data_IF_260916979706
#
_entry.id   IF_260916979706
#
_cell.length_a   1.000
_cell.length_b   1.000
_cell.length_c   1.000
_cell.angle_alpha   90.00
_cell.angle_beta   90.00
_cell.angle_gamma   90.00
#
_symmetry.space_group_name_H-M   'P 1'
#
loop_
_entity.id
_entity.type
_entity.pdbx_description
1 polymer ?
#
# COMPACT_ATOMS: atom_id res chain seq x y z
N UNK A 1 -5.24 -17.50 5.23
CA UNK A 1 -5.18 -18.48 4.32
C UNK A 1 -4.06 -18.91 3.92
N UNK A 2 -2.97 -19.83 4.18
CA UNK A 2 -1.85 -19.78 3.90
C UNK A 2 -1.65 -20.43 3.08
N UNK A 3 -0.76 -19.69 1.82
CA UNK A 3 -0.34 -20.05 0.63
C UNK A 3 0.71 -20.92 1.07
N UNK A 4 0.39 -22.14 -0.09
CA UNK A 4 2.03 -22.96 0.18
C UNK A 4 2.15 -23.35 -1.49
N UNK A 5 3.34 -22.98 -1.40
CA UNK A 5 4.02 -23.21 -2.99
C UNK A 5 4.17 -24.58 -3.20
N UNK A 6 3.90 -24.97 -4.54
CA UNK A 6 3.54 -26.53 -5.22
C UNK A 6 4.43 -27.23 -4.91
N UNK A 7 6.15 -26.65 -4.40
CA UNK A 7 7.19 -27.75 -4.01
C UNK A 7 6.43 -28.28 -2.07
N UNK A 8 7.02 -29.18 -2.47
CA UNK A 8 6.87 -30.33 -1.38
C UNK A 8 7.21 -29.76 0.00
N UNK A 9 7.26 -28.25 0.52
CA UNK A 9 8.30 -27.51 1.34
C UNK A 9 7.56 -27.90 2.53
N UNK A 10 7.76 -28.19 3.56
CA UNK A 10 6.87 -27.82 5.03
C UNK A 10 6.85 -26.29 5.27
N UNK A 11 5.46 -25.89 5.31
CA UNK A 11 5.26 -24.34 6.07
C UNK A 11 5.12 -24.67 7.52
N UNK A 12 6.03 -23.75 7.73
CA UNK A 12 5.18 -23.50 9.07
C UNK A 12 4.25 -22.38 9.58
N UNK A 13 3.12 -22.80 9.58
CA UNK A 13 1.80 -22.06 10.03
C UNK A 13 2.51 -21.35 11.31
N UNK A 14 2.28 -19.95 11.43
CA UNK A 14 1.74 -19.28 12.74
C UNK A 14 0.49 -19.30 13.06
N UNK A 15 0.30 -19.76 14.67
CA UNK A 15 -0.94 -19.69 15.09
C UNK A 15 -1.36 -18.48 15.91
N UNK A 16 -2.45 -18.05 15.53
CA UNK A 16 -3.17 -17.20 16.40
C UNK A 16 -4.04 -17.51 17.17
N UNK A 17 -3.77 -17.03 18.60
CA UNK A 17 -5.38 -17.34 19.79
C UNK A 17 -5.91 -16.18 19.49
N UNK A 18 -7.08 -15.83 18.97
CA UNK A 18 -8.27 -14.52 18.91
C UNK A 18 -9.00 -14.77 20.08
N UNK A 19 -9.07 -15.64 21.11
CA UNK A 19 -9.94 -15.70 22.11
C UNK A 19 -9.28 -15.35 23.61
N UNK A 20 -10.10 -14.64 24.42
CA UNK A 20 -9.04 -13.91 25.91
C UNK A 20 -8.55 -15.34 26.88
N UNK A 21 -8.88 -16.82 26.60
CA UNK A 21 -8.51 -17.91 27.66
C UNK A 21 -7.33 -18.58 26.76
N UNK A 22 -6.40 -18.69 27.20
CA UNK A 22 -5.41 -19.48 26.57
C UNK A 22 -6.22 -21.42 26.34
N UNK A 23 -5.51 -21.88 25.15
CA UNK A 23 -5.70 -23.07 24.63
C UNK A 23 -4.51 -23.57 24.09
N UNK A 24 -4.39 -25.08 24.46
CA UNK A 24 -3.47 -25.87 24.75
C UNK A 24 -3.49 -26.66 23.51
N UNK A 25 -2.47 -26.62 22.54
CA UNK A 25 -2.09 -27.22 21.32
C UNK A 25 -0.96 -28.52 21.10
N UNK A 26 -2.17 -29.86 21.44
CA UNK A 26 -1.67 -31.13 21.96
C UNK A 26 -0.27 -31.08 20.35
N UNK A 27 0.55 -32.21 20.44
CA UNK A 27 1.76 -32.67 19.14
C UNK A 27 1.01 -33.64 18.27
N UNK A 28 0.52 -33.18 17.30
CA UNK A 28 0.25 -34.11 16.35
C UNK A 28 -1.62 -33.76 16.06
N UNK A 29 -2.26 -32.52 16.52
CA UNK A 29 -2.97 -31.58 15.87
C UNK A 29 -2.91 -31.00 14.27
N UNK A 30 -3.94 -31.54 13.60
CA UNK A 30 -3.95 -31.57 12.21
C UNK A 30 -3.78 -29.60 12.11
N UNK A 31 -3.26 -29.27 11.53
CA UNK A 31 -3.78 -27.39 11.76
C UNK A 31 -4.82 -27.33 10.56
N UNK A 32 -4.64 -28.28 9.17
CA UNK A 32 -5.69 -27.96 8.16
C UNK A 32 -4.97 -28.84 7.20
N UNK A 33 -5.87 -28.86 6.07
CA UNK A 33 -5.21 -29.79 4.72
C UNK A 33 -4.93 -28.77 3.73
N UNK A 34 -3.79 -28.04 3.21
CA UNK A 34 -3.84 -27.31 1.99
C UNK A 34 -5.15 -27.68 1.01
N UNK A 35 -5.76 -26.52 0.39
CA UNK A 35 -6.86 -27.37 -0.84
C UNK A 35 -5.66 -26.14 -2.38
N UNK A 36 -5.72 -26.98 -3.67
CA UNK A 36 -5.33 -25.67 -4.61
C UNK A 36 -6.06 -24.62 -4.87
N UNK A 37 -5.55 -23.54 -4.88
CA UNK A 37 -6.45 -22.40 -5.02
C UNK A 37 -6.07 -21.84 -7.05
N UNK A 38 -6.98 -21.76 -7.64
CA UNK A 38 -7.06 -21.15 -9.09
C UNK A 38 -6.66 -19.50 -8.69
N UNK A 39 -5.82 -18.43 -9.41
CA UNK A 39 -5.97 -17.48 -9.33
C UNK A 39 -7.62 -17.07 -10.04
N UNK A 40 -8.49 -16.45 -9.12
CA UNK A 40 -9.00 -15.56 -9.85
C UNK A 40 -8.55 -14.20 -10.64
N UNK A 41 -8.74 -14.01 -12.14
CA UNK A 41 -8.60 -12.47 -12.74
C UNK A 41 -9.67 -11.44 -12.10
N UNK A 42 -8.95 -10.74 -11.51
CA UNK A 42 -9.52 -9.61 -10.87
C UNK A 42 -10.26 -8.89 -11.70
N UNK A 43 -11.82 -9.13 -11.69
CA UNK A 43 -12.85 -7.88 -12.11
C UNK A 43 -12.61 -6.70 -11.47
N UNK A 44 -12.48 -5.58 -12.01
CA UNK A 44 -11.92 -4.36 -11.81
C UNK A 44 -12.00 -3.26 -12.71
N UNK A 45 -13.07 -2.89 -13.67
CA UNK A 45 -12.53 -1.57 -14.32
C UNK A 45 -12.67 -0.50 -13.58
N UNK A 46 -11.54 0.15 -13.13
CA UNK A 46 -11.42 2.15 -12.90
C UNK A 46 -11.60 2.72 -14.19
N UNK A 47 -12.15 3.42 -13.99
CA UNK A 47 -12.31 4.75 -15.57
C UNK A 47 -11.14 4.84 -15.67
N UNK A 48 -10.76 4.06 -17.43
CA UNK A 48 -9.19 4.75 -17.66
C UNK A 48 -9.65 5.98 -18.20
N UNK A 49 -8.61 6.91 -17.64
CA UNK A 49 -8.09 7.98 -18.79
C UNK A 49 -7.68 7.71 -19.70
N UNK A 50 -7.76 7.42 -21.17
CA UNK A 50 -7.31 6.93 -21.88
C UNK A 50 -6.68 8.47 -22.76
N UNK A 51 -5.12 8.15 -22.65
CA UNK A 51 -4.79 8.64 -23.51
C UNK A 51 -3.15 8.24 -23.77
N UNK A 52 -2.86 7.23 -24.94
CA UNK A 52 -1.48 7.19 -25.84
C UNK A 52 -0.41 6.28 -25.05
N UNK A 53 0.24 5.87 -25.75
CA UNK A 53 1.10 4.98 -25.26
C UNK A 53 2.10 5.09 -24.38
N UNK A 54 2.55 4.30 -23.62
CA UNK A 54 3.33 4.49 -22.13
C UNK A 54 4.78 4.56 -22.74
N UNK A 55 5.07 5.79 -23.32
CA UNK A 55 6.45 6.26 -23.83
C UNK A 55 6.89 6.78 -22.52
N UNK A 56 6.79 7.03 -21.78
CA UNK A 56 7.21 7.97 -20.50
C UNK A 56 6.51 7.43 -19.09
N UNK A 57 7.57 6.92 -18.02
CA UNK A 57 7.06 6.88 -16.53
C UNK A 57 7.63 8.11 -16.54
N UNK A 58 6.48 9.20 -15.61
CA UNK A 58 7.05 10.57 -14.70
C UNK A 58 8.21 10.79 -14.34
N UNK A 59 9.03 12.03 -14.55
CA UNK A 59 10.40 11.85 -13.76
C UNK A 59 10.58 11.78 -12.50
N UNK A 60 9.51 12.22 -11.59
CA UNK A 60 9.40 12.05 -10.25
C UNK A 60 9.60 10.42 -10.15
N UNK A 61 9.12 9.30 -10.73
CA UNK A 61 8.78 7.82 -10.67
C UNK A 61 9.77 6.73 -11.53
N UNK A 62 10.77 7.87 -11.82
CA UNK A 62 12.21 7.42 -12.94
C UNK A 62 12.91 6.30 -11.67
N UNK A 63 12.71 6.97 -10.66
CA UNK A 63 13.72 6.25 -9.86
C UNK A 63 13.31 4.67 -9.50
N UNK A 64 11.93 5.14 -8.89
CA UNK A 64 11.34 4.17 -8.42
C UNK A 64 10.93 2.88 -9.51
N UNK A 65 10.70 3.34 -10.73
CA UNK A 65 10.68 2.42 -11.86
C UNK A 65 11.91 1.40 -12.03
N UNK A 66 13.32 2.08 -12.57
CA UNK A 66 14.29 1.19 -12.52
C UNK A 66 14.73 0.20 -11.51
N UNK A 67 14.41 1.00 -10.36
CA UNK A 67 14.84 -0.15 -9.13
C UNK A 67 13.69 -1.44 -8.93
N UNK A 68 12.34 -1.27 -9.16
CA UNK A 68 11.52 -2.44 -9.47
C UNK A 68 11.87 -2.98 -10.67
N UNK A 69 12.00 -2.47 -11.96
CA UNK A 69 12.15 -3.56 -12.76
C UNK A 69 13.44 -4.10 -13.02
N UNK A 70 14.63 -4.29 -12.11
CA UNK A 70 15.57 -4.98 -11.86
C UNK A 70 15.48 -6.98 -11.76
N UNK A 71 14.50 -7.12 -10.99
CA UNK A 71 13.93 -8.32 -11.44
C UNK A 71 12.72 -8.77 -12.41
N UNK A 72 11.97 -7.85 -13.07
CA UNK A 72 10.99 -8.11 -13.75
C UNK A 72 11.26 -8.05 -15.02
N UNK A 73 10.39 -9.23 -15.73
CA UNK A 73 10.07 -9.47 -17.38
C UNK A 73 9.67 -8.68 -18.10
N UNK A 74 10.21 -8.49 -19.44
CA UNK A 74 9.09 -7.56 -20.23
C UNK A 74 8.33 -6.81 -20.10
N UNK A 75 6.83 -7.96 -20.16
CA UNK A 75 5.89 -7.49 -20.28
C UNK A 75 5.35 -7.39 -18.38
N UNK A 76 5.65 -7.24 -17.61
CA UNK A 76 5.39 -7.05 -16.15
C UNK A 76 6.21 -5.58 -16.04
N UNK A 77 7.53 -4.82 -16.84
CA UNK A 77 7.69 -3.61 -16.52
C UNK A 77 6.66 -2.92 -17.32
N UNK A 78 6.13 -3.37 -18.43
CA UNK A 78 4.81 -2.69 -19.01
C UNK A 78 3.61 -2.25 -18.14
N UNK A 79 3.82 -3.31 -17.66
CA UNK A 79 2.50 -3.34 -16.72
C UNK A 79 2.46 -2.47 -15.45
N UNK A 80 3.89 -2.12 -14.94
CA UNK A 80 4.59 -1.85 -14.12
C UNK A 80 4.32 0.06 -14.43
N UNK A 81 5.09 -0.15 -15.26
CA UNK A 81 4.93 1.24 -16.42
C UNK A 81 3.74 2.16 -16.22
N UNK A 82 3.04 1.28 -16.56
CA UNK A 82 0.97 1.62 -17.15
C UNK A 82 0.49 2.03 -15.85
N UNK A 83 0.84 1.28 -14.41
CA UNK A 83 0.45 1.77 -13.67
C UNK A 83 1.15 2.85 -12.66
N UNK A 84 2.53 3.05 -12.58
CA UNK A 84 2.66 4.23 -12.12
C UNK A 84 2.23 5.27 -12.66
N UNK A 85 2.44 5.35 -13.97
CA UNK A 85 1.83 6.73 -14.87
C UNK A 85 0.01 6.81 -14.57
N UNK A 86 -0.86 5.85 -14.08
CA UNK A 86 -1.99 5.66 -13.83
C UNK A 86 -2.31 6.42 -12.46
N UNK A 87 -1.67 6.16 -11.66
CA UNK A 87 -1.77 6.73 -10.36
C UNK A 87 -0.56 7.79 -9.49
N UNK A 88 0.06 8.31 -10.47
CA UNK A 88 1.35 9.19 -10.73
C UNK A 88 1.30 10.00 -9.56
N UNK A 89 0.13 10.58 -9.55
CA UNK A 89 -0.35 11.85 -8.08
C UNK A 89 -0.52 11.24 -7.10
N UNK A 90 -1.16 10.24 -6.86
CA UNK A 90 -0.83 9.41 -5.29
C UNK A 90 0.92 9.71 -4.66
N UNK A 91 1.69 9.83 -5.91
CA UNK A 91 3.10 9.64 -5.42
C UNK A 91 3.74 10.96 -4.66
N UNK A 92 4.57 11.50 -4.28
CA UNK A 92 5.63 12.61 -4.00
C UNK A 92 6.05 12.89 -4.52
N UNK A 93 5.91 14.19 -5.45
CA UNK A 93 7.28 14.63 -6.43
C UNK A 93 8.26 15.32 -5.77
N UNK A 94 8.32 15.40 -4.31
CA UNK A 94 9.13 15.88 -3.79
C UNK A 94 9.20 16.38 -2.39
N UNK A 95 9.78 16.91 -1.91
CA UNK A 95 10.22 17.38 -0.48
C UNK A 95 8.88 18.52 -0.49
N UNK A 96 8.38 19.52 -0.97
CA UNK A 96 7.69 20.42 -0.93
C UNK A 96 6.25 19.91 -1.47
N UNK A 97 6.01 18.58 -2.04
CA UNK A 97 4.67 18.28 -2.06
C UNK A 97 4.35 17.25 -0.70
N UNK A 98 3.30 18.66 -0.26
CA UNK A 98 2.93 18.01 1.10
C UNK A 98 0.98 17.60 0.84
N UNK A 99 0.96 16.87 1.17
CA UNK A 99 -0.27 15.78 0.90
C UNK A 99 -1.54 16.54 1.32
N UNK A 100 -2.54 16.88 0.46
CA UNK A 100 -3.44 17.62 1.01
C UNK A 100 -4.99 16.52 0.70
N UNK A 101 -5.64 16.93 1.52
CA UNK A 101 -6.93 16.17 1.65
C UNK A 101 -8.32 17.28 1.93
N UNK A 102 -9.14 17.05 1.08
CA UNK A 102 -10.23 18.07 1.41
C UNK A 102 -11.57 17.15 1.70
N UNK A 103 -11.71 15.84 2.18
CA UNK A 103 -12.62 14.53 2.53
C UNK A 103 -12.79 15.57 3.99
N UNK A 104 -11.98 15.87 4.57
CA UNK A 104 -12.39 16.27 5.91
C UNK A 104 -12.24 17.64 6.25
N UNK A 105 -13.03 18.26 6.94
CA UNK A 105 -12.19 20.11 7.24
C UNK A 105 -13.14 19.49 8.91
N UNK A 106 -11.57 20.03 9.69
CA UNK A 106 -11.78 19.97 11.19
C UNK A 106 -12.14 21.82 11.85
N UNK A 107 -12.97 21.61 12.57
CA UNK A 107 -13.47 22.79 13.34
C UNK A 107 -12.76 22.94 14.33
N UNK A 108 -11.83 24.21 15.08
CA UNK A 108 -11.57 24.08 16.45
C UNK A 108 -12.25 25.12 16.98
N UNK A 109 -12.78 24.15 17.98
CA UNK A 109 -14.15 25.20 18.96
C UNK A 109 -13.19 25.68 19.40
N UNK A 110 -13.02 27.08 19.66
CA UNK A 110 -12.39 28.25 20.31
C UNK A 110 -13.59 28.89 21.41
N UNK A 111 -13.22 29.30 22.61
CA UNK A 111 -14.18 29.43 23.39
C UNK A 111 -14.81 30.92 23.53
N UNK A 112 -15.32 31.68 24.24
CA UNK A 112 -15.74 33.34 23.59
C UNK A 112 -14.67 34.30 23.94
N UNK A 113 -13.54 33.73 24.38
CA UNK A 113 -12.60 34.35 25.38
C UNK A 113 -12.05 35.54 23.82
N UNK A 114 -11.63 36.82 24.32
CA UNK A 114 -11.02 37.47 23.35
C UNK A 114 -10.02 37.07 22.98
N UNK A 115 -9.65 37.22 21.22
CA UNK A 115 -8.14 36.60 20.86
C UNK A 115 -6.59 36.78 21.87
N UNK A 116 -5.80 36.06 21.70
CA UNK A 116 -4.61 36.40 22.91
C UNK A 116 -3.48 36.25 21.78
N UNK A 117 -2.86 38.10 21.82
CA UNK A 117 -1.85 38.83 21.32
C UNK A 117 -0.91 37.86 22.20
N UNK A 118 0.63 37.28 21.40
CA UNK A 118 1.98 36.80 22.30
C UNK A 118 3.03 37.85 21.48
N UNK A 119 3.65 37.99 21.75
CA UNK A 119 4.44 38.79 20.98
C UNK A 119 5.51 37.36 21.18
N UNK A 120 6.53 37.55 19.80
CA UNK A 120 7.55 36.49 19.05
C UNK A 120 8.66 36.58 20.24
N UNK A 121 9.12 35.13 20.25
CA UNK A 121 9.81 34.65 21.55
C UNK A 121 11.21 35.28 20.45
N UNK A 122 12.21 35.83 21.75
CA UNK A 122 13.53 35.70 20.74
C UNK A 122 14.21 34.43 20.72
N UNK A 123 14.52 34.55 19.31
CA UNK A 123 15.09 32.98 19.60
C UNK A 123 17.09 33.25 19.86
N UNK A 124 17.49 32.61 20.63
CA UNK A 124 18.76 33.66 20.90
C UNK A 124 19.62 31.67 20.66
#
# INVERSE_FOLDING_TARGET
MLLCRHDRQLVSPSVFNSGTTPNLLKRGTVAGVPQPANMLEEAGTCPSKVTAAPDHVPSHLQSLYAESCVNLLEEDRWRLAELLTSYSDVFSTGPTNLGRTSLVKHDIMTTTEPPIKQQPRRMT
#
